data_IF_731127720493
#
_entry.id   IF_731127720493
#
_cell.length_a   1.000
_cell.length_b   1.000
_cell.length_c   1.000
_cell.angle_alpha   90.00
_cell.angle_beta   90.00
_cell.angle_gamma   90.00
#
_symmetry.space_group_name_H-M   'P 1'
#
loop_
_entity.id
_entity.type
_entity.pdbx_description
1 polymer ?
#
# COMPACT_ATOMS: atom_id res chain seq x y z
N UNK A 1 5.62 -3.57 20.09
CA UNK A 1 4.83 -4.06 19.63
C UNK A 1 4.61 -5.05 18.49
N UNK A 2 4.85 -6.53 18.78
CA UNK A 2 4.23 -7.30 17.66
C UNK A 2 3.60 -7.05 16.23
N UNK A 3 3.94 -6.82 15.16
CA UNK A 3 2.60 -6.80 14.15
C UNK A 3 2.04 -7.51 14.49
N UNK A 4 0.41 -7.62 14.54
CA UNK A 4 -0.52 -8.37 14.49
C UNK A 4 -0.61 -8.78 13.02
N UNK A 5 -0.92 -10.14 12.72
CA UNK A 5 -1.56 -10.76 11.99
C UNK A 5 -1.85 -10.20 10.43
N UNK A 6 -3.73 -9.57 10.92
CA UNK A 6 -4.02 -8.71 10.20
C UNK A 6 -2.99 -7.46 9.25
N UNK A 7 -2.81 -6.66 10.21
CA UNK A 7 -1.32 -5.92 10.34
C UNK A 7 -0.52 -5.59 8.92
N UNK A 8 0.48 -7.00 9.31
CA UNK A 8 0.69 -7.28 8.41
C UNK A 8 0.53 -7.81 6.77
N UNK A 9 -0.57 -8.22 7.04
CA UNK A 9 -1.34 -8.53 6.04
C UNK A 9 -2.14 -7.45 4.97
N UNK A 10 -2.02 -6.42 5.53
CA UNK A 10 -2.40 -5.52 5.06
C UNK A 10 -1.22 -4.28 4.07
N UNK A 11 -0.36 -4.80 5.01
CA UNK A 11 0.78 -3.91 4.70
C UNK A 11 1.42 -4.72 3.46
N UNK A 12 1.64 -5.92 3.52
CA UNK A 12 2.02 -6.83 2.69
C UNK A 12 1.25 -6.23 1.05
N UNK A 13 0.00 -6.57 1.18
CA UNK A 13 -1.30 -5.97 0.12
C UNK A 13 -1.03 -4.43 -0.48
N UNK A 14 -0.54 -3.73 0.55
CA UNK A 14 -0.52 -2.21 0.21
C UNK A 14 1.40 -1.97 -0.48
N UNK A 15 2.47 -2.54 0.01
CA UNK A 15 3.51 -2.89 -0.73
C UNK A 15 3.30 -3.71 -2.34
N UNK A 16 2.22 -4.85 -2.60
CA UNK A 16 1.91 -5.13 -3.54
C UNK A 16 1.66 -4.60 -4.84
N UNK A 17 0.62 -3.59 -4.50
CA UNK A 17 -0.20 -2.80 -5.04
C UNK A 17 0.75 -1.98 -5.87
N UNK A 18 1.60 -0.93 -4.72
CA UNK A 18 2.76 -0.09 -5.74
C UNK A 18 3.27 -0.25 -6.53
N UNK A 19 4.70 -2.42 -5.77
CA UNK A 19 5.33 -2.77 -6.74
C UNK A 19 4.82 -3.20 -7.60
N UNK A 20 3.73 -3.50 -7.83
CA UNK A 20 2.76 -4.73 -8.99
C UNK A 20 3.46 -6.12 -8.63
N UNK A 21 4.55 -6.46 -8.67
CA UNK A 21 4.80 -7.73 -8.15
C UNK A 21 5.85 -7.71 -7.01
N UNK A 22 6.55 -8.80 -6.16
CA UNK A 22 7.53 -9.23 -5.67
C UNK A 22 8.03 -10.82 -5.22
N UNK A 23 8.84 -10.78 -4.62
CA UNK A 23 9.13 -12.46 -4.09
C UNK A 23 8.92 -12.60 -2.55
N UNK A 24 9.24 -13.68 -2.66
CA UNK A 24 8.36 -13.81 -1.06
C UNK A 24 9.85 -14.20 -0.20
N UNK A 25 11.20 -13.98 -0.60
CA UNK A 25 12.38 -13.66 0.01
C UNK A 25 12.54 -12.26 -0.08
N UNK A 26 12.26 -11.28 -0.62
CA UNK A 26 12.13 -10.18 -0.55
C UNK A 26 11.12 -9.64 0.57
N UNK A 27 9.72 -9.61 0.35
CA UNK A 27 8.46 -9.70 1.67
C UNK A 27 8.95 -9.94 2.88
N UNK A 28 9.77 -11.22 3.19
CA UNK A 28 10.40 -11.90 3.98
C UNK A 28 10.83 -11.10 5.17
N UNK A 29 12.17 -10.61 4.52
CA UNK A 29 13.21 -9.64 4.69
C UNK A 29 12.18 -8.46 5.31
N UNK A 30 11.83 -7.92 4.52
CA UNK A 30 11.07 -6.34 4.76
C UNK A 30 9.93 -6.62 6.22
N UNK A 31 9.52 -7.66 6.48
CA UNK A 31 8.31 -7.51 6.98
C UNK A 31 9.12 -8.04 8.41
N UNK A 32 10.27 -8.54 8.44
CA UNK A 32 10.94 -9.55 9.34
C UNK A 32 10.19 -11.05 9.72
N UNK A 33 9.95 -11.24 8.97
CA UNK A 33 9.67 -13.00 9.35
C UNK A 33 9.77 -14.00 8.79
N UNK A 34 9.20 -15.56 8.48
CA UNK A 34 9.86 -16.52 8.24
C UNK A 34 9.25 -16.16 6.63
N UNK A 35 10.11 -16.71 5.00
CA UNK A 35 9.14 -16.48 4.28
C UNK A 35 7.87 -18.01 4.17
N UNK A 36 7.29 -19.05 5.24
CA UNK A 36 6.29 -19.70 5.11
C UNK A 36 5.11 -18.71 5.72
N UNK A 37 5.62 -17.68 6.54
CA UNK A 37 4.45 -16.85 7.06
C UNK A 37 3.67 -16.01 6.03
N UNK A 38 4.94 -15.37 5.20
CA UNK A 38 4.73 -14.65 3.75
C UNK A 38 3.57 -15.70 2.97
N UNK A 39 4.10 -16.70 2.77
CA UNK A 39 3.38 -17.83 1.76
C UNK A 39 1.85 -17.98 2.37
N UNK A 40 1.70 -18.07 4.07
CA UNK A 40 0.50 -18.40 4.50
C UNK A 40 -0.22 -16.90 4.34
N UNK A 41 0.09 -15.44 4.28
CA UNK A 41 -0.55 -14.36 4.42
C UNK A 41 -0.93 -14.47 2.89
N UNK A 42 -0.38 -14.27 2.01
CA UNK A 42 -0.62 -14.28 0.41
C UNK A 42 -1.94 -14.97 0.27
N UNK A 43 -1.87 -16.40 0.35
CA UNK A 43 -2.78 -17.52 0.47
C UNK A 43 -3.99 -16.59 1.08
N UNK A 44 -3.87 -16.53 1.93
CA UNK A 44 -5.05 -15.63 2.73
C UNK A 44 -5.63 -14.81 2.23
N UNK A 45 -4.36 -13.56 1.79
CA UNK A 45 -4.64 -12.54 0.52
C UNK A 45 -5.51 -12.71 -1.11
N UNK A 46 -4.91 -13.93 -0.95
CA UNK A 46 -5.37 -14.48 -2.58
C UNK A 46 -6.82 -14.56 -2.60
N UNK A 47 -7.74 -14.94 -1.43
CA UNK A 47 -9.23 -15.50 -1.18
C UNK A 47 -10.29 -13.74 -1.38
N UNK A 48 -9.10 -12.67 -1.31
CA UNK A 48 -10.33 -11.50 -1.16
C UNK A 48 -9.34 -10.34 -2.09
N UNK A 49 -8.37 -10.75 -2.55
CA UNK A 49 -7.55 -9.88 -3.66
C UNK A 49 -7.19 -10.45 -5.23
N UNK A 50 -6.94 -10.05 -6.05
CA UNK A 50 -6.35 -10.51 -7.32
C UNK A 50 -4.73 -10.73 -7.54
N UNK A 51 -4.40 -11.62 -6.55
CA UNK A 51 -2.87 -11.88 -6.64
C UNK A 51 -2.80 -13.26 -6.88
N UNK A 52 -1.81 -12.98 -8.06
CA UNK A 52 -0.85 -14.42 -8.90
C UNK A 52 0.62 -14.73 -8.20
N UNK A 53 0.45 -16.14 -7.80
CA UNK A 53 1.97 -16.31 -7.62
C UNK A 53 2.22 -17.19 -8.79
N UNK A 54 3.54 -16.48 -9.09
CA UNK A 54 4.51 -16.29 -10.06
C UNK A 54 5.77 -17.65 -10.02
N UNK A 55 5.92 -18.18 -11.03
CA UNK A 55 7.19 -19.22 -10.94
C UNK A 55 8.54 -19.22 -11.34
N UNK A 56 9.23 -19.65 -10.76
CA UNK A 56 10.84 -18.93 -11.77
C UNK A 56 11.77 -18.50 -10.52
N UNK A 57 13.09 -18.54 -10.65
CA UNK A 57 14.30 -17.32 -10.51
C UNK A 57 13.60 -15.97 -9.57
N UNK A 58 12.73 -15.48 -10.50
CA UNK A 58 12.17 -14.34 -9.88
C UNK A 58 10.88 -13.72 -9.71
N UNK A 59 10.22 -15.70 -9.47
CA UNK A 59 9.11 -15.90 -9.46
C UNK A 59 8.64 -15.38 -7.88
N UNK A 60 7.60 -15.17 -7.05
CA UNK A 60 6.86 -14.87 -6.39
C UNK A 60 5.41 -14.31 -6.50
N UNK A 61 4.73 -13.27 -5.69
CA UNK A 61 3.54 -12.71 -6.23
C UNK A 61 2.97 -11.43 -6.64
N UNK A 62 1.95 -11.24 -7.86
CA UNK A 62 1.60 -10.55 -8.44
C UNK A 62 0.31 -9.70 -8.44
N UNK A 63 0.16 -8.41 -8.43
CA UNK A 63 -1.21 -7.84 -8.14
C UNK A 63 -1.55 -7.93 -10.08
N UNK A 64 -2.52 -8.36 -10.00
CA UNK A 64 -3.67 -8.49 -10.82
C UNK A 64 -3.45 -6.69 -11.62
N UNK A 65 -3.09 -6.51 -13.04
CA UNK A 65 -2.92 -5.27 -14.03
C UNK A 65 -4.21 -3.92 -13.52
N UNK A 66 -5.26 -4.30 -13.64
CA UNK A 66 -6.44 -3.63 -13.22
C UNK A 66 -6.36 -3.12 -11.89
N UNK A 67 -6.30 -4.31 -10.71
CA UNK A 67 -6.32 -3.86 -9.19
C UNK A 67 -5.35 -2.82 -8.83
N UNK A 68 -6.24 -1.75 -8.28
CA UNK A 68 -5.66 -0.83 -7.46
C UNK A 68 -6.12 -1.08 -5.90
N UNK A 69 -5.74 -1.41 -5.14
CA UNK A 69 -5.66 -1.07 -3.67
C UNK A 69 -6.66 1.02 -3.89
N UNK A 70 -7.78 0.54 -3.64
CA UNK A 70 -8.72 2.24 -3.13
C UNK A 70 -7.40 2.89 -2.24
N UNK A 71 -6.66 3.42 -2.78
CA UNK A 71 -5.88 4.32 -2.34
C UNK A 71 -7.05 5.50 -2.41
N UNK A 72 -7.57 5.88 -1.19
CA UNK A 72 -7.83 7.53 -0.68
C UNK A 72 -7.10 8.84 -1.18
N UNK A 73 -6.24 8.66 -2.43
CA UNK A 73 -5.30 9.23 -2.68
C UNK A 73 -5.94 10.31 -3.40
N UNK A 74 -6.07 11.69 -3.04
CA UNK A 74 -6.59 12.80 -3.53
C UNK A 74 -5.87 12.36 -5.39
N UNK A 75 -6.33 12.89 -6.50
CA UNK A 75 -6.27 12.79 -7.78
C UNK A 75 -5.75 14.52 -8.03
N UNK A 76 -5.68 14.46 -8.91
CA UNK A 76 -4.46 16.04 -9.31
C UNK A 76 -5.40 17.27 -8.81
N UNK A 77 -6.82 16.86 -9.61
CA UNK A 77 -8.38 17.92 -9.07
C UNK A 77 -8.04 18.50 -8.09
N UNK A 78 -8.68 17.19 -7.18
CA UNK A 78 -8.51 17.73 -5.34
C UNK A 78 -7.72 18.13 -4.88
N UNK A 79 -5.96 18.04 -5.08
CA UNK A 79 -4.38 18.50 -5.06
C UNK A 79 -4.86 19.75 -4.85
N UNK A 80 -5.08 20.41 -6.26
CA UNK A 80 -5.34 21.84 -6.66
C UNK A 80 -6.13 22.44 -5.90
N UNK A 81 -7.63 21.83 -6.26
CA UNK A 81 -8.38 22.00 -4.95
C UNK A 81 -7.78 22.73 -3.38
N UNK A 82 -7.69 21.67 -2.89
CA UNK A 82 -7.24 22.06 -1.72
C UNK A 82 -5.96 22.82 -1.26
N UNK A 83 -5.01 22.85 -2.73
CA UNK A 83 -3.68 23.79 -2.29
C UNK A 83 -4.53 25.27 -2.54
N UNK A 84 -5.67 25.38 -3.41
CA UNK A 84 -6.14 26.85 -3.47
C UNK A 84 -7.29 27.08 -2.27
N UNK A 85 -7.52 26.32 -1.71
CA UNK A 85 -8.23 26.25 -0.44
C UNK A 85 -7.09 26.65 0.73
N UNK A 86 -6.19 26.27 1.11
CA UNK A 86 -5.35 26.38 2.12
C UNK A 86 -4.56 27.84 1.81
N UNK A 87 -4.36 28.42 0.44
CA UNK A 87 -4.21 29.90 0.35
C UNK A 87 -4.88 30.74 1.04
N UNK A 88 -6.27 30.23 1.08
CA UNK A 88 -7.30 31.19 1.94
C UNK A 88 -7.62 30.82 3.79
N UNK A 89 -6.68 30.15 3.55
CA UNK A 89 -6.41 29.14 5.58
C UNK A 89 -5.47 30.21 6.58
N UNK A 90 -5.55 30.49 7.39
CA UNK A 90 -4.47 30.97 8.40
C UNK A 90 -4.10 30.01 9.90
N UNK A 91 -2.60 30.54 9.93
CA UNK A 91 -1.95 29.50 11.11
C UNK A 91 -2.33 27.96 11.39
N UNK A 92 -3.13 27.38 12.20
CA UNK A 92 -2.86 26.21 12.40
C UNK A 92 -3.82 25.25 10.98
N UNK A 93 -5.19 25.85 10.76
CA UNK A 93 -5.96 25.33 9.34
C UNK A 93 -5.31 24.87 8.32
N UNK A 94 -4.57 26.16 7.98
CA UNK A 94 -3.68 25.58 6.85
C UNK A 94 -2.72 24.76 7.03
N UNK A 95 -1.67 24.30 8.07
CA UNK A 95 -1.21 23.57 8.58
C UNK A 95 -1.71 22.41 8.24
N UNK A 96 -3.01 22.27 9.16
CA UNK A 96 -3.78 20.58 8.82
C UNK A 96 -4.15 20.30 7.52
N UNK A 97 -4.54 21.44 6.78
CA UNK A 97 -5.10 21.12 5.45
C UNK A 97 -3.51 20.29 4.26
N UNK A 98 -2.63 21.45 4.55
CA UNK A 98 -1.10 20.82 4.48
C UNK A 98 -0.56 19.24 4.17
N UNK A 99 -0.73 19.12 5.70
CA UNK A 99 -0.82 17.38 6.12
C UNK A 99 -1.73 16.74 5.82
N UNK A 100 -2.95 17.14 5.52
CA UNK A 100 -3.94 15.70 4.76
C UNK A 100 -3.52 15.78 3.03
N UNK A 101 -3.20 16.62 2.68
CA UNK A 101 -2.43 16.86 0.91
C UNK A 101 -1.40 15.87 0.93
N UNK A 102 -0.17 16.34 1.87
CA UNK A 102 0.58 15.14 2.31
C UNK A 102 0.79 13.91 2.25
N UNK A 103 -0.29 13.51 3.34
CA UNK A 103 -0.52 11.83 3.22
C UNK A 103 -1.49 11.22 2.14
N UNK A 104 -2.16 11.97 1.64
CA UNK A 104 -2.64 11.44 0.32
C UNK A 104 -2.52 11.79 -0.89
N UNK A 105 -1.07 12.28 -1.01
CA UNK A 105 -0.97 12.74 -2.75
C UNK A 105 0.58 11.65 -2.99
N UNK A 106 0.56 10.54 -2.69
CA UNK A 106 1.58 9.71 -3.28
C UNK A 106 0.63 8.32 -4.60
#
# INVERSE_FOLDING_TARGET
MDMTPWERRQKILETLCLRRQDTYRNLSHEFNVSTGTIRRDIVVLTCSYPLETVRGNHGGVRVAEWFHLDRRALNSAEITFLRRLAESLDGSDREMLNRIITVFSH
#
